data_IF_887256736885
#
_entry.id   IF_887256736885
#
_cell.length_a   1.000
_cell.length_b   1.000
_cell.length_c   1.000
_cell.angle_alpha   90.00
_cell.angle_beta   90.00
_cell.angle_gamma   90.00
#
_symmetry.space_group_name_H-M   'P 1'
#
loop_
_entity.id
_entity.type
_entity.pdbx_description
1 polymer ?
#
# COMPACT_ATOMS: atom_id res chain seq x y z
N UNK A 1 23.61 52.43 16.05
CA UNK A 1 23.83 51.45 14.97
C UNK A 1 22.88 51.85 13.63
N UNK A 2 23.68 51.80 13.28
CA UNK A 2 22.57 52.64 11.47
C UNK A 2 21.87 51.53 10.87
N UNK A 3 20.98 51.44 10.85
CA UNK A 3 20.73 50.86 9.42
C UNK A 3 20.43 51.10 8.33
N UNK A 4 21.20 50.00 7.75
CA UNK A 4 21.36 50.64 5.93
C UNK A 4 20.59 50.83 5.06
N UNK A 5 19.56 51.15 5.04
CA UNK A 5 18.42 51.33 3.89
C UNK A 5 18.90 51.49 2.60
N UNK A 6 19.01 49.47 2.04
CA UNK A 6 19.03 49.23 0.58
C UNK A 6 18.10 50.32 -0.32
N UNK A 7 18.57 50.83 -1.25
CA UNK A 7 18.05 52.01 -1.79
C UNK A 7 17.79 50.86 -3.48
N UNK A 8 16.57 50.35 -3.77
CA UNK A 8 16.33 49.89 -4.32
C UNK A 8 16.76 50.30 -6.20
N UNK A 9 17.13 51.22 -6.16
CA UNK A 9 17.59 51.91 -6.93
C UNK A 9 18.74 51.70 -7.88
N UNK A 10 19.37 50.86 -7.44
CA UNK A 10 20.89 50.10 -8.21
C UNK A 10 20.77 48.74 -8.87
N UNK A 11 19.39 47.82 -9.22
CA UNK A 11 19.28 47.23 -10.11
C UNK A 11 19.40 47.47 -11.50
N UNK A 12 20.73 46.44 -12.46
CA UNK A 12 21.07 47.31 -13.46
C UNK A 12 19.57 46.34 -14.07
N UNK A 13 18.82 47.47 -15.09
CA UNK A 13 17.45 47.25 -16.24
C UNK A 13 18.05 46.28 -17.21
N UNK A 14 18.08 44.71 -16.67
CA UNK A 14 18.59 43.77 -17.02
C UNK A 14 16.97 43.00 -17.80
N UNK A 15 16.32 43.58 -17.81
CA UNK A 15 14.70 43.34 -18.92
C UNK A 15 14.54 44.20 -19.77
N UNK A 16 15.27 44.43 -20.81
CA UNK A 16 14.94 44.93 -22.33
C UNK A 16 14.38 43.85 -22.54
N UNK A 17 13.05 43.37 -22.71
CA UNK A 17 12.25 42.80 -23.69
C UNK A 17 12.70 43.28 -24.83
N UNK A 18 13.56 42.26 -25.81
CA UNK A 18 13.72 43.07 -27.21
C UNK A 18 12.34 42.47 -27.63
N UNK A 19 11.57 43.94 -28.07
CA UNK A 19 10.40 43.41 -28.98
C UNK A 19 10.23 42.99 -30.05
N UNK A 20 9.59 41.65 -29.30
CA UNK A 20 9.90 40.51 -30.59
C UNK A 20 8.43 41.48 -31.68
N UNK A 21 9.29 41.71 -32.59
CA UNK A 21 8.41 42.35 -33.46
C UNK A 21 7.17 40.71 -34.27
N UNK A 22 6.21 40.73 -33.75
CA UNK A 22 4.95 39.79 -33.65
C UNK A 22 5.13 39.08 -35.22
N UNK A 23 5.00 38.03 -35.53
CA UNK A 23 5.49 37.77 -37.10
C UNK A 23 4.54 37.98 -38.05
N UNK A 24 4.92 38.97 -38.98
CA UNK A 24 3.67 39.38 -39.62
C UNK A 24 3.41 37.94 -40.45
N UNK A 25 2.04 36.95 -39.49
CA UNK A 25 1.86 36.19 -40.50
C UNK A 25 0.11 36.80 -41.36
N UNK A 26 0.99 36.54 -42.51
CA UNK A 26 -0.05 37.17 -43.70
C UNK A 26 -1.41 36.22 -43.70
N UNK A 27 -2.64 36.66 -42.76
CA UNK A 27 -3.61 35.77 -43.10
C UNK A 27 -3.78 35.20 -44.14
N UNK A 28 -3.38 34.12 -44.70
CA UNK A 28 -4.15 34.10 -46.17
C UNK A 28 -5.24 33.73 -45.34
N UNK A 29 -6.26 34.41 -46.17
CA UNK A 29 -7.69 33.97 -46.39
C UNK A 29 -8.08 33.03 -46.41
N UNK A 30 -8.19 31.91 -45.57
CA UNK A 30 -8.60 30.73 -45.85
C UNK A 30 -9.89 30.89 -46.19
N UNK A 31 -10.40 30.83 -47.41
CA UNK A 31 -11.98 30.50 -47.66
C UNK A 31 -12.10 29.04 -47.41
N UNK A 32 -12.81 28.62 -46.21
CA UNK A 32 -13.28 27.69 -46.17
C UNK A 32 -14.33 27.59 -46.94
N UNK A 33 -14.27 26.82 -48.08
CA UNK A 33 -15.44 26.34 -48.69
C UNK A 33 -16.18 25.30 -47.74
N UNK A 34 -17.59 26.03 -47.56
CA UNK A 34 -18.34 25.35 -46.98
C UNK A 34 -19.12 24.08 -47.77
N UNK A 35 -17.76 22.81 -47.86
CA UNK A 35 -18.42 21.87 -47.48
C UNK A 35 -18.51 21.15 -46.76
N UNK A 36 -19.67 21.71 -46.14
CA UNK A 36 -20.61 21.19 -45.28
C UNK A 36 -21.06 20.15 -45.97
N UNK A 37 -21.45 19.46 -46.52
CA UNK A 37 -22.47 17.98 -47.17
C UNK A 37 -23.41 18.70 -45.92
N UNK A 38 -24.64 18.63 -47.02
CA UNK A 38 -25.97 19.22 -46.68
C UNK A 38 -26.50 18.30 -44.95
N UNK A 39 -26.80 18.75 -44.18
CA UNK A 39 -27.26 17.55 -42.98
C UNK A 39 -28.21 16.90 -43.73
N UNK A 40 -28.49 16.61 -44.41
CA UNK A 40 -29.64 15.74 -45.27
C UNK A 40 -28.81 14.78 -45.94
N UNK A 41 -27.25 14.41 -46.28
CA UNK A 41 -26.44 13.74 -46.80
C UNK A 41 -25.56 13.27 -45.96
N UNK A 42 -25.56 13.74 -44.08
CA UNK A 42 -24.57 12.94 -43.45
C UNK A 42 -25.59 11.80 -42.87
N UNK A 43 -25.23 10.91 -43.62
CA UNK A 43 -25.58 8.94 -42.94
C UNK A 43 -25.34 9.32 -41.44
N UNK A 44 -26.89 9.74 -41.41
CA UNK A 44 -27.17 9.38 -39.69
C UNK A 44 -27.25 7.73 -39.51
N UNK A 45 -26.55 7.26 -39.08
CA UNK A 45 -26.00 5.83 -38.62
C UNK A 45 -27.27 5.26 -37.62
N UNK A 46 -28.46 5.06 -37.74
CA UNK A 46 -29.43 4.82 -36.89
C UNK A 46 -28.65 4.00 -35.42
N UNK A 47 -27.86 4.21 -34.89
CA UNK A 47 -27.78 3.92 -33.51
C UNK A 47 -28.88 2.99 -33.48
N UNK A 48 -28.17 1.40 -33.77
CA UNK A 48 -29.09 0.22 -33.28
C UNK A 48 -29.60 0.42 -31.91
N UNK A 49 -30.80 0.54 -32.00
CA UNK A 49 -31.94 0.76 -30.50
C UNK A 49 -31.12 -0.15 -29.03
N UNK A 50 -30.83 0.54 -28.36
CA UNK A 50 -30.11 -0.52 -27.45
C UNK A 50 -31.11 -1.86 -26.93
N UNK A 51 -30.87 -3.25 -27.23
CA UNK A 51 -31.57 -4.00 -27.40
C UNK A 51 -31.75 -4.64 -25.90
N UNK A 52 -30.97 -4.35 -25.04
CA UNK A 52 -30.31 -4.72 -23.91
C UNK A 52 -29.48 -6.11 -24.31
N UNK A 53 -29.85 -6.45 -25.34
CA UNK A 53 -28.29 -7.81 -25.52
C UNK A 53 -27.49 -7.36 -26.09
N UNK A 54 -26.47 -6.40 -25.50
CA UNK A 54 -25.14 -6.42 -25.90
C UNK A 54 -24.63 -7.53 -24.63
N UNK A 55 -24.00 -8.34 -25.29
CA UNK A 55 -23.37 -9.58 -24.85
C UNK A 55 -22.29 -8.96 -24.16
N UNK A 56 -22.29 -8.80 -23.10
CA UNK A 56 -20.84 -7.56 -22.41
C UNK A 56 -19.77 -9.19 -22.17
N UNK A 57 -18.50 -8.32 -23.24
CA UNK A 57 -17.37 -9.12 -23.48
C UNK A 57 -17.38 -10.24 -21.66
N UNK A 58 -17.37 -11.45 -22.45
CA UNK A 58 -17.35 -12.13 -20.58
C UNK A 58 -15.91 -12.15 -20.35
N UNK A 59 -15.45 -11.82 -18.87
CA UNK A 59 -14.32 -11.29 -18.70
C UNK A 59 -13.68 -12.73 -18.50
N UNK A 60 -12.82 -12.57 -18.88
CA UNK A 60 -11.54 -14.14 -19.26
C UNK A 60 -11.34 -14.40 -17.82
N UNK A 61 -11.88 -15.82 -17.21
CA UNK A 61 -11.69 -15.84 -15.83
C UNK A 61 -10.02 -16.26 -15.32
N UNK A 62 -9.13 -16.16 -16.47
CA UNK A 62 -7.63 -16.06 -16.09
C UNK A 62 -6.56 -15.23 -17.30
N UNK A 63 -5.17 -15.15 -16.48
CA UNK A 63 -4.22 -15.23 -17.56
C UNK A 63 -3.36 -15.39 -17.26
N UNK A 64 -2.38 -15.65 -18.17
CA UNK A 64 -0.95 -16.08 -17.77
C UNK A 64 0.38 -15.56 -18.58
N UNK A 65 1.22 -14.83 -18.12
CA UNK A 65 2.11 -13.95 -18.39
C UNK A 65 3.87 -14.53 -18.67
N UNK A 66 4.43 -14.78 -19.56
CA UNK A 66 6.04 -15.49 -19.20
C UNK A 66 6.63 -14.39 -20.11
N UNK A 67 7.93 -13.87 -19.29
CA UNK A 67 8.59 -12.76 -20.31
C UNK A 67 10.40 -13.44 -19.55
N UNK A 68 11.27 -13.53 -20.52
CA UNK A 68 12.61 -13.69 -20.34
C UNK A 68 13.16 -12.59 -21.28
N UNK A 69 14.37 -11.99 -20.68
CA UNK A 69 14.94 -11.09 -20.91
C UNK A 69 16.74 -11.05 -20.84
N UNK A 70 17.52 -10.22 -20.77
CA UNK A 70 19.04 -9.91 -20.43
C UNK A 70 19.05 -10.03 -19.18
N UNK A 71 20.57 -10.81 -18.97
CA UNK A 71 20.85 -11.13 -17.36
C UNK A 71 19.99 -12.36 -16.66
N UNK A 72 19.45 -13.06 -17.76
CA UNK A 72 19.04 -14.15 -17.01
C UNK A 72 17.34 -13.73 -16.49
N UNK A 73 16.66 -12.20 -16.76
CA UNK A 73 15.71 -12.06 -16.72
C UNK A 73 14.65 -12.88 -16.46
N UNK A 74 13.59 -13.16 -15.76
CA UNK A 74 12.41 -13.92 -15.39
C UNK A 74 11.01 -13.32 -15.06
N UNK A 75 10.59 -13.30 -15.74
CA UNK A 75 8.75 -12.80 -15.21
C UNK A 75 7.55 -13.77 -16.11
N UNK A 76 7.49 -14.32 -14.40
CA UNK A 76 6.49 -15.36 -14.91
C UNK A 76 5.10 -14.65 -14.20
N UNK A 77 4.12 -14.98 -14.51
CA UNK A 77 3.03 -14.68 -13.30
C UNK A 77 1.57 -15.67 -14.06
N UNK A 78 0.74 -16.04 -13.72
CA UNK A 78 0.01 -16.77 -13.54
C UNK A 78 -1.69 -16.44 -12.94
N UNK A 79 -2.82 -16.22 -13.14
CA UNK A 79 -3.95 -15.65 -12.05
C UNK A 79 -4.64 -16.65 -12.73
N UNK A 80 -5.83 -17.04 -12.38
CA UNK A 80 -6.84 -17.88 -12.47
C UNK A 80 -8.15 -18.14 -11.42
N UNK A 81 -9.14 -17.16 -11.35
CA UNK A 81 -10.39 -17.12 -11.00
C UNK A 81 -11.58 -18.44 -11.37
N UNK A 82 -11.20 -19.53 -10.34
CA UNK A 82 -12.53 -20.57 -10.35
C UNK A 82 -13.80 -19.89 -10.16
N UNK A 83 -14.97 -19.98 -10.67
CA UNK A 83 -16.57 -19.95 -10.17
C UNK A 83 -16.91 -20.74 -9.45
N UNK A 84 -17.06 -21.76 -8.19
CA UNK A 84 -17.00 -22.91 -8.56
C UNK A 84 -18.61 -22.98 -8.17
N UNK A 85 -19.49 -21.87 -7.23
CA UNK A 85 -21.07 -21.97 -7.62
C UNK A 85 -20.78 -20.17 -7.90
N UNK A 86 -22.16 -20.50 -7.60
CA UNK A 86 -22.58 -18.68 -7.58
C UNK A 86 -22.15 -18.02 -6.17
N UNK A 87 -22.32 -19.08 -5.43
CA UNK A 87 -21.37 -18.56 -3.68
C UNK A 87 -20.16 -18.60 -3.65
N UNK A 88 -19.47 -19.56 -4.51
CA UNK A 88 -18.10 -19.68 -4.28
C UNK A 88 -17.53 -19.53 -5.14
N UNK A 89 -15.76 -18.87 -4.88
CA UNK A 89 -14.92 -18.17 -5.59
C UNK A 89 -13.81 -18.75 -5.09
N UNK A 90 -12.84 -19.50 -6.16
CA UNK A 90 -11.53 -19.52 -5.82
C UNK A 90 -10.82 -19.12 -6.83
N UNK A 91 -9.97 -18.31 -6.22
CA UNK A 91 -8.68 -17.16 -6.82
C UNK A 91 -7.51 -18.11 -6.95
N UNK A 92 -6.90 -18.23 -7.53
CA UNK A 92 -5.37 -19.06 -7.52
C UNK A 92 -4.05 -18.01 -8.66
N UNK A 93 -3.01 -17.40 -7.57
CA UNK A 93 -2.17 -16.74 -8.13
C UNK A 93 -0.90 -17.62 -8.42
N UNK A 94 0.16 -17.24 -8.75
CA UNK A 94 1.16 -17.60 -8.95
C UNK A 94 2.56 -16.30 -9.99
N UNK A 95 3.54 -16.37 -9.11
CA UNK A 95 4.25 -15.00 -9.72
C UNK A 95 5.44 -15.71 -9.55
N UNK A 96 6.44 -15.32 -10.49
CA UNK A 96 8.11 -15.79 -10.06
C UNK A 96 8.53 -14.75 -11.17
N UNK A 97 9.35 -13.84 -10.46
CA UNK A 97 10.25 -12.75 -10.58
C UNK A 97 12.08 -12.74 -10.51
N UNK A 98 12.71 -12.20 -11.48
CA UNK A 98 14.49 -12.71 -10.55
C UNK A 98 15.55 -12.53 -12.43
N UNK A 99 16.33 -12.47 -11.47
CA UNK A 99 17.28 -12.48 -12.64
C UNK A 99 18.28 -13.21 -11.94
N UNK A 100 19.51 -13.60 -12.98
CA UNK A 100 20.73 -14.31 -13.18
C UNK A 100 21.93 -14.26 -14.01
N UNK A 101 22.31 -12.96 -13.18
CA UNK A 101 23.36 -12.51 -14.45
C UNK A 101 24.97 -12.07 -13.88
N UNK A 102 25.74 -11.93 -14.64
CA UNK A 102 27.02 -11.02 -13.96
C UNK A 102 27.05 -9.79 -13.99
N UNK A 103 27.11 -9.09 -13.48
CA UNK A 103 27.46 -7.23 -13.29
C UNK A 103 28.51 -6.87 -12.86
N UNK A 104 28.92 -5.29 -13.48
CA UNK A 104 30.05 -4.90 -13.36
C UNK A 104 29.94 -4.21 -12.34
N UNK A 105 31.23 -4.27 -11.28
CA UNK A 105 31.20 -3.79 -10.01
C UNK A 105 32.32 -2.12 -10.26
N UNK A 106 31.35 -1.17 -9.77
CA UNK A 106 32.26 0.21 -9.91
C UNK A 106 33.25 0.18 -8.89
N UNK A 107 33.30 -0.71 -8.14
CA UNK A 107 33.80 -0.51 -6.70
C UNK A 107 34.75 -1.58 -6.20
N UNK A 108 36.06 -1.65 -5.55
CA UNK A 108 36.49 -2.69 -5.49
C UNK A 108 37.22 -3.86 -6.25
N UNK A 109 38.17 -4.80 -5.80
CA UNK A 109 38.94 -5.91 -6.24
C UNK A 109 38.15 -6.68 -7.17
N UNK A 110 37.33 -7.07 -6.89
CA UNK A 110 36.18 -7.61 -7.01
C UNK A 110 35.50 -7.01 -8.88
N UNK A 111 35.80 -7.27 -9.71
CA UNK A 111 35.66 -6.14 -10.97
C UNK A 111 34.33 -7.06 -11.80
N UNK A 112 33.35 -8.10 -11.48
CA UNK A 112 32.56 -8.79 -11.32
C UNK A 112 31.87 -9.35 -10.27
N UNK A 113 30.59 -9.59 -10.57
CA UNK A 113 29.25 -10.13 -9.19
C UNK A 113 28.26 -10.79 -10.23
N UNK A 114 28.31 -11.92 -9.62
CA UNK A 114 27.43 -13.26 -10.43
C UNK A 114 26.18 -13.23 -9.74
N UNK A 115 25.43 -11.96 -9.78
CA UNK A 115 24.45 -11.83 -9.07
C UNK A 115 22.90 -12.20 -9.32
N UNK A 116 22.62 -13.22 -8.67
CA UNK A 116 21.13 -13.29 -8.60
C UNK A 116 20.24 -13.02 -7.43
N UNK A 117 19.00 -12.82 -8.06
CA UNK A 117 17.79 -12.74 -7.08
C UNK A 117 16.08 -12.88 -8.10
N UNK A 118 15.88 -14.02 -7.06
CA UNK A 118 14.82 -14.81 -7.48
C UNK A 118 13.55 -14.33 -6.36
N UNK A 119 11.93 -14.19 -6.91
CA UNK A 119 10.99 -13.59 -6.07
C UNK A 119 10.23 -14.97 -6.31
N UNK A 120 9.69 -15.79 -5.62
CA UNK A 120 8.57 -16.57 -6.41
C UNK A 120 7.02 -16.11 -4.93
N UNK A 121 6.09 -16.37 -5.55
CA UNK A 121 5.09 -15.94 -4.85
C UNK A 121 3.74 -16.93 -5.22
N UNK A 122 3.20 -17.70 -4.39
CA UNK A 122 1.99 -18.44 -4.97
C UNK A 122 1.07 -18.28 -3.65
N UNK A 123 -0.38 -17.94 -4.18
CA UNK A 123 -1.53 -17.73 -2.85
C UNK A 123 -2.91 -18.19 -3.82
N UNK A 124 -3.31 -19.23 -2.69
CA UNK A 124 -5.27 -19.35 -3.14
C UNK A 124 -6.22 -18.43 -1.99
N UNK A 125 -6.78 -18.06 -2.41
CA UNK A 125 -8.11 -17.66 -1.87
C UNK A 125 -9.16 -17.94 -2.30
N UNK A 126 -10.11 -18.40 -0.91
CA UNK A 126 -11.01 -19.07 -1.21
C UNK A 126 -12.42 -18.06 -0.44
N UNK A 127 -13.14 -17.65 -1.19
CA UNK A 127 -14.63 -16.59 -0.42
C UNK A 127 -15.84 -17.64 -0.63
N UNK A 128 -16.75 -18.04 0.28
CA UNK A 128 -17.96 -18.51 0.32
C UNK A 128 -18.64 -17.22 0.75
N UNK A 129 -19.95 -16.80 0.00
CA UNK A 129 -21.06 -15.66 0.41
C UNK A 129 -21.83 -16.45 0.87
N UNK A 130 -22.57 -16.49 2.07
CA UNK A 130 -23.46 -16.79 3.15
C UNK A 130 -24.57 -15.27 2.74
N UNK A 131 -25.90 -15.98 2.69
CA UNK A 131 -26.52 -14.80 2.60
C UNK A 131 -26.46 -13.45 3.06
N UNK A 132 -26.13 -13.28 4.18
CA UNK A 132 -25.71 -11.94 4.66
C UNK A 132 -24.48 -12.15 5.65
N UNK A 133 -23.30 -13.10 5.16
CA UNK A 133 -22.16 -13.02 5.80
C UNK A 133 -21.01 -13.38 4.72
N UNK A 134 -20.34 -12.64 4.58
CA UNK A 134 -18.82 -13.56 3.57
C UNK A 134 -17.77 -14.20 4.56
N UNK A 135 -17.00 -15.49 4.23
CA UNK A 135 -16.21 -16.34 4.65
C UNK A 135 -14.86 -16.08 3.70
N UNK A 136 -13.58 -15.77 4.03
CA UNK A 136 -12.54 -15.32 3.49
C UNK A 136 -11.59 -16.60 4.49
N UNK A 137 -11.02 -17.29 3.55
CA UNK A 137 -10.64 -18.39 3.88
C UNK A 137 -8.92 -18.06 2.63
N UNK A 138 -7.49 -17.64 3.07
CA UNK A 138 -6.83 -18.26 2.06
C UNK A 138 -5.05 -18.50 2.59
N UNK A 139 -4.41 -19.19 1.43
CA UNK A 139 -2.89 -19.44 1.75
C UNK A 139 -2.24 -19.06 1.14
N UNK A 140 -0.49 -17.97 1.47
CA UNK A 140 -0.39 -17.58 0.88
C UNK A 140 1.50 -18.23 1.02
N UNK A 141 2.25 -18.06 0.20
CA UNK A 141 3.64 -18.74 0.29
C UNK A 141 4.67 -17.65 -0.45
N UNK A 142 5.72 -17.41 0.11
CA UNK A 142 6.60 -16.46 -0.60
C UNK A 142 8.08 -17.48 -0.64
N UNK A 143 8.83 -16.87 -1.12
CA UNK A 143 10.42 -17.52 -1.20
C UNK A 143 11.07 -16.55 -2.27
N UNK A 144 11.93 -15.85 -1.39
CA UNK A 144 12.94 -14.64 -1.80
C UNK A 144 14.41 -15.91 -1.32
N UNK A 145 15.31 -15.38 -2.87
CA UNK A 145 16.58 -16.65 -3.22
C UNK A 145 17.07 -15.72 -3.76
N UNK A 146 18.38 -14.84 -3.06
CA UNK A 146 19.49 -13.77 -3.69
C UNK A 146 20.77 -14.34 -2.78
N UNK A 147 21.66 -13.42 -3.84
CA UNK A 147 23.33 -13.57 -3.18
C UNK A 147 23.44 -12.28 -2.85
N UNK A 148 24.07 -11.95 -1.76
CA UNK A 148 25.22 -10.38 -1.85
C UNK A 148 26.18 -10.70 -2.49
N UNK A 149 26.58 -8.97 -2.97
CA UNK A 149 27.71 -8.83 -3.53
C UNK A 149 29.02 -9.51 -2.17
N UNK A 150 30.36 -9.70 -2.62
CA UNK A 150 30.98 -10.45 -2.95
C UNK A 150 31.69 -10.08 -1.77
N UNK A 151 31.81 -9.13 -1.04
CA UNK A 151 32.17 -8.20 0.51
C UNK A 151 31.19 -7.58 0.95
N UNK A 152 31.84 -8.04 2.01
CA UNK A 152 31.14 -7.73 3.81
C UNK A 152 30.26 -8.75 4.30
N UNK A 153 29.56 -9.71 3.39
CA UNK A 153 29.22 -10.43 4.43
C UNK A 153 29.56 -11.88 4.16
N UNK A 154 30.16 -12.44 5.84
CA UNK A 154 30.44 -13.85 5.57
C UNK A 154 29.39 -15.00 5.07
N UNK A 155 28.51 -14.79 4.72
CA UNK A 155 27.77 -15.63 4.10
C UNK A 155 27.13 -14.87 2.18
N UNK A 156 27.37 -15.79 1.53
CA UNK A 156 27.28 -15.61 -0.29
C UNK A 156 25.35 -15.60 -0.80
N UNK A 157 24.64 -16.25 0.11
CA UNK A 157 23.66 -16.78 -0.34
C UNK A 157 22.33 -16.48 1.03
N UNK A 158 21.42 -16.12 0.21
CA UNK A 158 20.04 -15.71 1.45
C UNK A 158 19.47 -16.22 0.85
N UNK A 159 18.56 -16.50 1.78
CA UNK A 159 16.83 -17.12 1.62
C UNK A 159 16.00 -16.64 2.75
N UNK A 160 14.88 -16.06 1.98
CA UNK A 160 13.47 -15.84 3.01
C UNK A 160 12.77 -17.44 2.71
N UNK A 161 11.87 -17.12 3.51
CA UNK A 161 10.51 -17.94 3.34
C UNK A 161 9.11 -17.52 4.16
N UNK A 162 8.57 -17.37 3.43
CA UNK A 162 7.45 -16.96 4.10
C UNK A 162 5.93 -17.78 4.09
N UNK A 163 5.12 -18.02 4.87
CA UNK A 163 3.82 -18.62 5.01
C UNK A 163 2.66 -17.93 5.75
N UNK A 164 1.65 -17.68 4.96
CA UNK A 164 0.49 -17.14 5.48
C UNK A 164 -0.70 -17.71 5.32
N UNK A 165 -1.81 -18.06 6.59
CA UNK A 165 -2.65 -18.28 6.46
C UNK A 165 -3.77 -17.40 6.64
N UNK A 166 -5.45 -17.38 6.03
CA UNK A 166 -6.04 -15.87 6.65
C UNK A 166 -7.26 -16.89 6.85
N UNK A 167 -7.90 -15.97 7.75
CA UNK A 167 -9.18 -16.41 8.22
C UNK A 167 -9.99 -14.92 8.16
N UNK A 168 -10.95 -14.87 7.56
CA UNK A 168 -11.74 -13.50 7.69
C UNK A 168 -13.51 -13.57 7.38
N UNK A 169 -14.28 -13.29 8.59
CA UNK A 169 -15.83 -13.31 8.45
C UNK A 169 -15.76 -11.74 7.99
N UNK A 170 -16.79 -11.53 7.17
CA UNK A 170 -17.50 -10.18 7.28
C UNK A 170 -18.70 -9.82 6.97
N UNK A 171 -19.75 -9.23 7.68
CA UNK A 171 -21.29 -9.03 7.07
C UNK A 171 -21.51 -8.10 5.79
N UNK A 172 -22.22 -8.48 5.15
CA UNK A 172 -22.47 -8.16 3.84
C UNK A 172 -24.31 -7.66 4.10
N UNK A 173 -24.71 -7.70 4.75
CA UNK A 173 -25.96 -7.30 5.16
C UNK A 173 -26.58 -6.00 5.65
N UNK A 174 -26.37 -5.31 5.00
CA UNK A 174 -26.43 -3.38 5.63
C UNK A 174 -27.95 -3.55 6.48
N UNK A 175 -28.77 -4.29 6.57
CA UNK A 175 -30.21 -4.32 7.30
C UNK A 175 -29.84 -4.43 8.49
N UNK A 176 -28.64 -5.28 8.64
CA UNK A 176 -27.82 -5.94 10.41
C UNK A 176 -27.93 -4.37 11.27
N UNK A 177 -28.32 -4.38 12.63
CA UNK A 177 -27.86 -4.13 13.45
C UNK A 177 -26.86 -3.43 14.00
N UNK A 178 -25.34 -4.28 13.70
CA UNK A 178 -24.48 -4.31 14.16
C UNK A 178 -23.26 -4.60 12.68
N UNK A 179 -22.72 -4.04 12.46
CA UNK A 179 -22.07 -4.66 10.92
C UNK A 179 -20.29 -5.01 11.44
N UNK A 180 -19.94 -6.14 10.72
CA UNK A 180 -18.51 -6.22 11.59
C UNK A 180 -18.11 -6.85 10.38
N UNK A 181 -16.54 -6.52 11.11
CA UNK A 181 -15.35 -7.19 9.68
C UNK A 181 -14.43 -7.89 11.06
N UNK A 182 -14.00 -9.45 10.84
CA UNK A 182 -13.01 -10.00 11.67
C UNK A 182 -12.27 -11.04 10.61
N UNK A 183 -10.91 -10.39 10.80
CA UNK A 183 -9.93 -11.29 10.50
C UNK A 183 -8.89 -11.95 11.01
N UNK A 184 -8.31 -12.67 11.11
CA UNK A 184 -7.15 -13.36 11.75
C UNK A 184 -5.82 -14.24 11.03
N UNK A 185 -4.68 -13.69 11.02
CA UNK A 185 -3.91 -13.97 9.75
C UNK A 185 -2.32 -14.96 10.27
N UNK A 186 -2.39 -15.56 10.69
CA UNK A 186 -0.93 -16.74 11.01
C UNK A 186 0.10 -16.93 9.99
N UNK A 187 1.14 -15.90 10.61
CA UNK A 187 2.38 -15.48 9.21
C UNK A 187 3.75 -16.48 10.05
N UNK A 188 3.81 -17.16 9.31
CA UNK A 188 5.48 -17.69 9.36
C UNK A 188 6.25 -17.33 8.07
N UNK A 189 7.35 -16.83 9.11
CA UNK A 189 8.77 -16.05 7.97
C UNK A 189 9.78 -16.55 8.19
N UNK A 190 10.87 -17.24 7.68
CA UNK A 190 12.47 -17.78 7.98
C UNK A 190 12.92 -16.98 7.10
N UNK A 191 14.03 -16.29 7.92
CA UNK A 191 15.34 -15.92 7.28
C UNK A 191 16.55 -16.90 7.61
N UNK A 192 17.23 -17.03 6.88
CA UNK A 192 18.36 -18.18 6.52
C UNK A 192 19.30 -18.00 7.27
N UNK A 193 19.91 -16.55 7.61
CA UNK A 193 21.01 -16.12 7.61
C UNK A 193 20.91 -14.71 7.99
N UNK A 194 21.44 -14.21 9.29
CA UNK A 194 21.79 -13.14 9.60
C UNK A 194 23.62 -13.28 10.39
N UNK A 195 24.24 -12.06 10.05
CA UNK A 195 25.36 -11.53 10.24
C UNK A 195 26.20 -12.21 12.03
N UNK A 196 24.87 -11.73 12.47
CA UNK A 196 25.73 -12.08 13.89
C UNK A 196 24.98 -13.27 14.75
N UNK A 197 24.27 -14.07 14.48
CA UNK A 197 22.90 -15.10 15.34
C UNK A 197 22.30 -15.83 14.27
N UNK A 198 23.08 -16.50 13.11
CA UNK A 198 22.42 -17.45 12.39
C UNK A 198 21.42 -16.66 11.49
N UNK A 199 20.51 -18.31 11.50
CA UNK A 199 19.01 -17.30 10.87
C UNK A 199 17.96 -17.68 12.00
N UNK A 200 16.81 -16.85 11.73
CA UNK A 200 15.80 -16.25 12.79
C UNK A 200 14.82 -16.65 11.69
N UNK A 201 13.27 -16.95 13.05
CA UNK A 201 12.22 -17.59 12.46
C UNK A 201 11.36 -16.50 13.09
N UNK A 202 10.12 -15.52 12.70
CA UNK A 202 9.23 -14.75 13.25
C UNK A 202 7.96 -15.70 12.84
N UNK A 203 6.92 -16.00 14.09
CA UNK A 203 5.94 -16.18 13.99
C UNK A 203 4.81 -14.96 14.34
N UNK A 204 3.77 -14.56 13.71
CA UNK A 204 3.19 -13.36 13.67
C UNK A 204 1.51 -13.59 13.64
N UNK A 205 0.98 -14.09 14.82
CA UNK A 205 -0.64 -13.77 14.93
C UNK A 205 -1.01 -12.81 15.04
N UNK A 206 -1.82 -12.18 13.41
CA UNK A 206 -2.53 -10.57 13.55
C UNK A 206 -4.27 -11.14 13.67
N UNK A 207 -4.76 -10.46 14.52
CA UNK A 207 -5.74 -10.61 14.45
C UNK A 207 -6.76 -8.85 14.21
N UNK A 208 -7.60 -8.50 13.48
CA UNK A 208 -8.04 -7.54 13.57
C UNK A 208 -9.93 -7.54 13.49
N UNK A 209 -10.76 -6.72 14.15
CA UNK A 209 -11.96 -6.84 14.28
C UNK A 209 -12.38 -5.49 14.11
N UNK A 210 -12.92 -5.31 12.93
CA UNK A 210 -14.33 -4.03 13.46
C UNK A 210 -15.73 -4.13 13.87
N UNK A 211 -16.12 -3.45 15.10
CA UNK A 211 -17.40 -3.55 14.74
C UNK A 211 -18.57 -2.09 15.02
N UNK A 212 -19.57 -1.97 14.03
CA UNK A 212 -20.09 -0.97 13.57
C UNK A 212 -21.60 -0.79 14.17
N UNK A 213 -22.08 0.13 14.38
CA UNK A 213 -23.74 0.67 14.86
C UNK A 213 -23.86 1.58 14.29
N UNK A 214 -24.91 1.74 13.56
CA UNK A 214 -25.66 2.51 13.17
C UNK A 214 -26.09 3.59 13.96
N UNK A 215 -26.30 4.96 14.56
CA UNK A 215 -27.24 5.88 15.23
C UNK A 215 -28.53 6.28 14.05
N UNK A 216 -27.76 6.39 12.98
CA UNK A 216 -29.09 7.05 12.26
C UNK A 216 -28.25 6.80 10.70
N UNK A 217 -29.03 7.39 9.52
CA UNK A 217 -28.40 7.53 8.79
C UNK A 217 -27.05 7.70 8.49
N UNK A 218 -26.78 8.99 9.00
CA UNK A 218 -25.45 9.73 9.20
C UNK A 218 -24.76 9.38 10.01
N UNK A 219 -24.74 8.89 10.91
CA UNK A 219 -24.05 8.20 12.33
C UNK A 219 -23.73 7.47 12.82
N UNK A 220 -22.70 6.89 12.75
CA UNK A 220 -21.81 5.43 13.17
C UNK A 220 -21.15 5.49 14.47
N UNK A 221 -21.32 4.63 15.57
CA UNK A 221 -20.22 4.19 16.35
C UNK A 221 -19.48 2.72 16.25
N UNK A 222 -18.27 3.02 16.29
CA UNK A 222 -17.10 1.87 15.59
C UNK A 222 -16.00 2.01 17.08
N UNK A 223 -16.21 0.51 16.99
CA UNK A 223 -15.12 -0.09 17.78
C UNK A 223 -13.91 -0.99 16.60
N UNK A 224 -12.68 -0.41 16.87
CA UNK A 224 -11.40 -1.45 15.95
C UNK A 224 -10.98 -1.92 17.20
N UNK A 225 -10.31 -3.26 17.16
CA UNK A 225 -9.69 -4.13 17.57
C UNK A 225 -8.64 -4.59 16.65
N UNK A 226 -7.02 -4.43 16.86
CA UNK A 226 -6.07 -5.25 16.47
C UNK A 226 -4.88 -5.62 17.54
N UNK A 227 -5.00 -6.72 17.36
CA UNK A 227 -3.54 -7.35 18.17
C UNK A 227 -2.74 -7.84 16.93
N UNK A 228 -1.40 -7.77 17.66
CA UNK A 228 -0.03 -8.33 17.24
C UNK A 228 0.71 -9.18 17.88
N UNK A 229 0.29 -10.36 17.66
CA UNK A 229 1.68 -11.31 18.62
C UNK A 229 2.51 -11.72 17.66
N UNK A 230 3.69 -11.41 18.29
CA UNK A 230 5.29 -11.67 17.82
C UNK A 230 5.87 -12.51 18.26
N UNK A 231 6.60 -13.49 17.96
CA UNK A 231 7.23 -14.53 18.56
C UNK A 231 8.17 -15.07 17.33
N UNK A 232 9.29 -14.55 18.23
CA UNK A 232 10.53 -14.90 17.71
C UNK A 232 11.49 -16.12 18.05
N UNK A 233 11.83 -16.85 17.07
CA UNK A 233 12.79 -18.04 17.70
C UNK A 233 14.48 -18.29 16.75
N UNK A 234 15.62 -17.49 17.36
CA UNK A 234 16.64 -17.75 16.50
C UNK A 234 17.15 -18.86 16.80
N UNK A 235 17.98 -18.94 15.72
CA UNK A 235 18.65 -20.44 15.09
C UNK A 235 19.96 -20.35 15.96
N UNK A 236 20.59 -20.64 16.93
CA UNK A 236 21.94 -20.45 18.10
C UNK A 236 22.92 -20.64 16.42
N UNK A 237 23.98 -19.81 16.35
CA UNK A 237 25.34 -19.74 15.92
C UNK A 237 26.03 -20.29 17.42
N UNK A 238 26.90 -21.40 16.52
CA UNK A 238 27.87 -22.03 17.47
C UNK A 238 29.18 -21.63 18.13
N UNK A 239 29.11 -20.32 17.98
CA UNK A 239 30.07 -19.32 18.78
C UNK A 239 29.89 -18.31 19.46
N UNK A 240 28.49 -17.76 19.98
CA UNK A 240 27.98 -17.32 20.87
C UNK A 240 26.81 -17.58 21.60
N UNK A 241 27.30 -18.12 22.46
CA UNK A 241 25.77 -18.21 23.72
C UNK A 241 25.31 -17.25 24.57
N UNK A 242 25.88 -16.44 24.48
CA UNK A 242 25.42 -15.19 25.24
C UNK A 242 25.40 -14.19 24.42
N UNK A 243 24.92 -14.03 23.25
CA UNK A 243 24.02 -12.66 22.52
C UNK A 243 22.78 -13.30 22.30
N UNK A 244 22.19 -12.05 22.84
CA UNK A 244 21.03 -12.38 23.25
C UNK A 244 20.05 -11.65 22.08
N UNK A 245 18.91 -12.15 21.41
CA UNK A 245 18.15 -12.40 20.46
C UNK A 245 17.78 -10.71 20.68
N UNK A 246 18.45 -9.78 19.31
CA UNK A 246 18.06 -8.09 18.59
C UNK A 246 16.46 -8.25 18.69
N UNK A 247 15.92 -9.71 18.34
CA UNK A 247 14.03 -9.58 18.41
C UNK A 247 13.37 -9.97 19.53
N UNK A 248 12.53 -9.35 19.81
CA UNK A 248 11.99 -9.96 21.02
C UNK A 248 10.68 -9.88 20.58
N UNK A 249 9.91 -10.82 21.46
CA UNK A 249 8.84 -11.36 21.07
C UNK A 249 7.95 -10.93 21.91
N UNK A 250 6.69 -9.93 21.49
CA UNK A 250 6.01 -9.37 22.32
C UNK A 250 4.41 -9.03 21.53
N UNK A 251 3.74 -8.73 22.39
CA UNK A 251 2.27 -8.61 21.86
C UNK A 251 1.86 -7.16 21.67
N UNK A 252 1.01 -7.17 20.96
CA UNK A 252 0.58 -5.31 20.99
C UNK A 252 -0.79 -5.06 20.92
N UNK A 253 -1.76 -5.11 21.56
CA UNK A 253 -2.76 -4.58 21.56
C UNK A 253 -3.52 -2.86 21.33
N UNK A 254 -3.73 -3.07 19.77
CA UNK A 254 -4.50 -1.62 19.94
C UNK A 254 -6.32 -1.44 19.60
N UNK A 255 -6.70 -0.62 20.60
CA UNK A 255 -7.92 -0.47 20.42
C UNK A 255 -8.31 1.33 20.00
N UNK A 256 -9.83 1.12 18.59
CA UNK A 256 -9.81 2.31 18.23
C UNK A 256 -11.33 2.34 18.43
N UNK A 257 -11.91 3.09 19.21
CA UNK A 257 -13.21 3.82 19.13
C UNK A 257 -13.05 5.22 18.90
N UNK A 258 -14.75 4.93 17.84
CA UNK A 258 -14.71 6.27 17.36
C UNK A 258 -16.25 6.45 16.87
N UNK A 259 -16.20 7.69 16.68
CA UNK A 259 -17.71 8.41 16.59
C UNK A 259 -17.69 8.67 15.02
N UNK A 260 -18.33 8.50 13.62
CA UNK A 260 -18.73 9.03 12.48
C UNK A 260 -19.88 10.19 12.20
N UNK A 261 -19.46 11.12 11.59
CA UNK A 261 -20.77 11.90 11.22
C UNK A 261 -20.74 12.09 9.63
N UNK A 262 -21.31 11.76 8.86
CA UNK A 262 -21.22 12.67 7.15
C UNK A 262 -22.66 13.03 6.92
N UNK A 263 -22.61 13.84 6.65
CA UNK A 263 -23.77 14.22 6.02
C UNK A 263 -23.32 15.46 4.50
N UNK A 264 -24.08 16.00 4.26
CA UNK A 264 -23.78 17.25 2.88
C UNK A 264 -22.84 18.33 3.31
N UNK A 265 -22.48 18.83 4.27
CA UNK A 265 -21.94 19.83 4.80
C UNK A 265 -20.69 19.22 5.96
N UNK A 266 -20.95 18.23 6.44
CA UNK A 266 -19.61 17.76 7.74
C UNK A 266 -19.39 16.38 7.69
N UNK A 267 -17.99 15.87 7.72
CA UNK A 267 -17.39 14.59 7.88
C UNK A 267 -16.80 14.53 8.88
N UNK A 268 -17.22 13.89 10.26
CA UNK A 268 -16.68 13.95 11.07
C UNK A 268 -15.97 12.42 11.81
N UNK A 269 -14.50 12.18 12.12
CA UNK A 269 -14.30 11.03 12.58
C UNK A 269 -13.56 11.31 13.84
N UNK A 270 -14.38 10.63 14.84
CA UNK A 270 -13.34 11.25 16.31
C UNK A 270 -12.95 10.28 16.98
N UNK A 271 -12.22 9.87 17.37
CA UNK A 271 -11.38 8.63 17.48
C UNK A 271 -10.35 8.88 18.63
N UNK A 272 -9.73 7.97 18.95
CA UNK A 272 -8.31 7.57 19.88
C UNK A 272 -7.61 6.60 19.58
N UNK A 273 -6.70 6.22 19.16
CA UNK A 273 -5.77 5.18 19.20
C UNK A 273 -4.98 4.36 20.99
N UNK A 274 -5.86 3.55 21.38
CA UNK A 274 -5.17 3.28 22.36
C UNK A 274 -4.20 1.63 22.62
N UNK A 275 -3.16 2.37 22.77
CA UNK A 275 -2.28 1.15 22.50
C UNK A 275 -1.84 -0.18 23.90
N UNK A 276 -1.44 -1.05 24.22
CA UNK A 276 -1.22 -2.11 24.84
C UNK A 276 0.07 -2.81 24.33
N UNK A 277 1.37 -2.45 25.33
CA UNK A 277 2.64 -3.68 24.69
C UNK A 277 2.64 -4.20 25.70
N UNK A 278 2.94 -5.73 25.06
CA UNK A 278 3.47 -6.65 26.24
C UNK A 278 4.91 -7.29 25.97
N UNK A 279 5.71 -7.22 26.78
CA UNK A 279 6.94 -7.88 26.31
C UNK A 279 8.35 -7.29 25.98
N UNK A 280 7.62 -5.61 25.06
CA UNK A 280 8.88 -5.12 25.03
C UNK A 280 8.00 -3.70 24.82
N UNK A 281 8.58 -2.31 24.88
CA UNK A 281 8.45 -1.28 24.99
C UNK A 281 7.84 -0.51 25.69
N UNK A 282 7.00 0.72 25.79
CA UNK A 282 6.27 1.42 26.51
C UNK A 282 4.75 0.41 26.54
N UNK A 283 4.27 -0.06 28.05
CA UNK A 283 3.33 -0.22 28.27
C UNK A 283 1.57 0.14 27.80
N UNK A 284 1.55 1.38 27.74
CA UNK A 284 0.39 1.72 27.59
C UNK A 284 0.34 3.33 26.67
N UNK A 285 0.01 3.71 25.46
CA UNK A 285 0.02 4.92 24.86
C UNK A 285 -1.54 5.10 24.32
N UNK A 286 -1.54 6.76 24.00
CA UNK A 286 -2.83 6.50 23.30
C UNK A 286 -2.51 8.15 22.40
N UNK A 287 -2.66 8.12 21.41
CA UNK A 287 -2.81 8.90 20.31
C UNK A 287 -4.29 9.51 19.96
N UNK A 288 -4.29 10.20 19.30
CA UNK A 288 -5.47 11.06 18.65
C UNK A 288 -6.22 10.23 17.18
N UNK A 289 -7.29 10.23 17.12
CA UNK A 289 -7.50 10.03 15.48
C UNK A 289 -8.87 10.89 15.06
N UNK A 290 -8.72 11.83 14.51
CA UNK A 290 -9.43 12.63 14.33
C UNK A 290 -9.19 13.53 12.94
N UNK A 291 -10.17 13.08 12.29
CA UNK A 291 -10.21 13.82 11.21
C UNK A 291 -11.67 14.59 11.06
N UNK A 292 -11.64 15.82 10.77
CA UNK A 292 -12.95 16.82 10.73
C UNK A 292 -12.70 17.90 8.88
N UNK A 293 -13.73 17.59 8.30
CA UNK A 293 -14.12 18.01 7.01
C UNK A 293 -15.48 19.41 7.10
N UNK A 294 -15.24 20.26 6.56
CA UNK A 294 -16.44 21.05 6.33
C UNK A 294 -16.47 21.18 4.84
N UNK A 295 -17.57 21.13 4.30
CA UNK A 295 -17.60 21.48 2.85
C UNK A 295 -18.80 22.69 2.66
N UNK A 296 -18.26 23.94 2.51
CA UNK A 296 -19.13 25.20 2.25
C UNK A 296 -19.30 25.56 0.76
N UNK A 297 -20.20 26.24 0.28
CA UNK A 297 -20.68 26.56 -0.94
C UNK A 297 -20.18 25.63 -2.06
N UNK A 298 -20.50 24.22 -1.29
CA UNK A 298 -19.97 23.04 -2.87
C UNK A 298 -18.57 23.17 -3.39
N UNK A 299 -18.13 24.06 -3.52
CA UNK A 299 -17.16 25.04 -3.86
C UNK A 299 -15.59 24.69 -2.90
N UNK A 300 -15.88 24.58 -2.10
CA UNK A 300 -14.77 24.88 -0.86
C UNK A 300 -14.83 24.05 0.46
N UNK A 301 -13.82 23.22 0.63
CA UNK A 301 -13.59 22.16 1.77
C UNK A 301 -12.04 22.49 2.45
N UNK A 302 -12.48 23.12 4.20
CA UNK A 302 -11.51 23.07 5.08
C UNK A 302 -11.13 21.80 5.87
N UNK A 303 -10.39 21.05 5.67
CA UNK A 303 -10.00 19.98 7.03
C UNK A 303 -9.21 20.52 7.55
N UNK A 304 -9.03 19.12 8.92
CA UNK A 304 -8.19 19.19 9.58
C UNK A 304 -7.80 17.70 10.22
N UNK A 305 -6.85 17.24 10.40
CA UNK A 305 -6.70 15.75 10.64
C UNK A 305 -5.84 15.75 12.11
N UNK A 306 -5.64 15.11 12.88
CA UNK A 306 -4.57 15.16 14.01
C UNK A 306 -4.39 13.48 13.91
N UNK A 307 -3.67 13.10 13.83
CA UNK A 307 -3.60 10.79 14.11
C UNK A 307 -2.44 10.95 14.59
N UNK A 308 -2.41 9.86 15.46
CA UNK A 308 -0.93 8.90 15.41
C UNK A 308 -1.15 7.31 15.85
N UNK A 309 -0.42 6.60 16.17
CA UNK A 309 -0.98 5.66 16.50
C UNK A 309 0.77 4.64 16.65
N UNK A 310 1.21 3.94 16.86
CA UNK A 310 1.83 2.87 16.93
C UNK A 310 2.26 1.96 15.48
N UNK A 311 3.44 2.42 14.91
CA UNK A 311 3.97 1.33 13.67
C UNK A 311 4.89 0.08 14.40
N UNK A 312 4.04 -0.85 14.05
CA UNK A 312 5.08 -2.68 13.82
C UNK A 312 6.27 -2.78 13.27
N UNK A 313 7.21 -2.97 13.78
CA UNK A 313 8.18 -3.12 13.14
C UNK A 313 8.92 -4.44 13.37
N UNK A 314 8.53 -5.78 12.00
CA UNK A 314 8.37 -6.85 12.01
C UNK A 314 9.16 -7.14 11.23
N UNK A 315 10.64 -7.95 11.25
CA UNK A 315 11.34 -8.75 10.30
C UNK A 315 11.08 -8.75 8.94
N UNK A 316 10.13 -8.96 8.60
CA UNK A 316 9.29 -9.46 7.20
C UNK A 316 8.78 -7.76 6.48
N UNK A 317 8.29 -6.99 7.30
CA UNK A 317 8.47 -5.77 7.28
C UNK A 317 10.04 -5.24 6.87
N UNK A 318 10.82 -5.00 7.96
CA UNK A 318 12.34 -4.48 7.39
C UNK A 318 12.95 -4.85 5.77
N UNK A 319 12.40 -6.60 5.33
CA UNK A 319 13.24 -6.56 4.58
C UNK A 319 12.70 -6.40 3.27
N UNK A 320 11.06 -6.06 3.76
CA UNK A 320 10.28 -5.16 2.20
C UNK A 320 10.86 -4.06 1.99
N UNK A 321 10.83 -3.18 2.94
CA UNK A 321 11.94 -1.97 2.43
C UNK A 321 13.21 -2.12 2.17
N UNK A 322 14.21 -3.03 2.67
CA UNK A 322 15.66 -3.21 1.78
C UNK A 322 15.73 -5.17 2.08
N UNK A 323 15.92 -5.79 1.48
CA UNK A 323 15.99 -7.66 1.64
C UNK A 323 17.48 -7.77 1.59
N UNK A 324 18.10 -6.72 1.55
CA UNK A 324 19.39 -6.44 1.60
C UNK A 324 20.32 -6.15 3.05
N UNK A 325 19.14 -5.74 3.95
CA UNK A 325 19.82 -5.22 5.31
C UNK A 325 19.87 -6.24 5.97
N UNK A 326 21.12 -6.09 7.20
CA UNK A 326 21.28 -7.23 7.81
C UNK A 326 20.97 -6.63 9.51
N UNK A 327 19.72 -6.34 10.13
CA UNK A 327 19.87 -5.80 11.55
C UNK A 327 20.78 -6.14 12.44
N UNK A 328 21.38 -5.13 12.75
CA UNK A 328 22.53 -5.93 13.78
C UNK A 328 21.96 -5.29 15.55
N UNK A 329 21.22 -4.35 15.80
CA UNK A 329 20.08 -3.76 16.22
C UNK A 329 19.10 -4.13 16.75
N UNK A 330 18.78 -3.81 18.30
CA UNK A 330 17.55 -4.06 18.32
C UNK A 330 16.27 -3.27 17.80
N UNK A 331 15.89 -4.18 17.24
CA UNK A 331 14.06 -3.65 16.20
C UNK A 331 12.84 -3.51 17.59
N UNK A 332 12.67 -2.25 17.27
CA UNK A 332 11.98 -1.32 18.20
C UNK A 332 11.04 -0.94 17.30
N UNK A 333 9.73 -0.85 17.55
CA UNK A 333 8.18 -0.61 17.12
C UNK A 333 8.87 1.23 17.18
N UNK A 334 8.24 1.83 15.79
CA UNK A 334 7.95 3.71 15.95
C UNK A 334 6.59 3.89 16.49
N UNK A 335 6.46 4.73 17.07
CA UNK A 335 5.28 5.63 17.58
C UNK A 335 4.93 6.85 17.25
N UNK A 336 4.00 7.50 16.67
CA UNK A 336 3.83 8.63 16.03
C UNK A 336 2.73 8.84 17.01
N UNK A 337 3.22 10.08 17.96
CA UNK A 337 2.55 10.18 19.12
C UNK A 337 1.46 11.49 18.35
N UNK A 338 1.81 12.50 17.53
CA UNK A 338 0.68 13.22 16.94
C UNK A 338 1.24 13.88 15.37
N UNK A 339 0.66 13.52 14.26
CA UNK A 339 0.72 13.82 12.96
C UNK A 339 -0.66 14.78 12.70
N UNK A 340 -0.73 16.35 12.69
CA UNK A 340 -1.09 17.12 12.50
C UNK A 340 -1.52 17.38 10.89
N UNK A 341 -2.13 17.83 10.40
CA UNK A 341 -2.24 18.64 9.10
C UNK A 341 -3.63 19.51 8.96
N UNK A 342 -3.35 20.46 8.71
CA UNK A 342 -4.68 21.75 8.38
C UNK A 342 -4.87 21.95 7.07
N UNK A 343 -6.02 22.39 5.79
CA UNK A 343 -5.95 22.27 4.78
C UNK A 343 -7.10 22.70 4.04
N UNK A 344 -6.63 23.52 3.04
CA UNK A 344 -7.85 24.16 2.75
C UNK A 344 -7.81 23.84 0.89
N UNK A 345 -8.62 23.13 0.21
CA UNK A 345 -9.24 22.76 -1.25
C UNK A 345 -10.44 23.71 -1.55
N UNK A 346 -10.09 24.09 -2.56
CA UNK A 346 -11.20 24.79 -3.43
C UNK A 346 -10.75 24.38 -5.15
N UNK A 347 -12.13 24.46 -5.60
CA UNK A 347 -12.56 24.56 -7.22
C UNK A 347 -13.67 25.64 -7.45
N UNK A 348 -13.20 27.05 -7.83
CA UNK A 348 -13.74 27.97 -7.87
C UNK A 348 -14.52 27.73 -9.39
N UNK A 349 -14.21 27.05 -10.03
CA UNK A 349 -14.28 26.74 -11.47
C UNK A 349 -13.96 25.30 -11.83
N UNK A 350 -14.97 24.85 -12.68
CA UNK A 350 -15.38 22.91 -13.03
C UNK A 350 -13.97 23.34 -13.74
N UNK A 351 -13.03 22.23 -13.30
CA UNK A 351 -12.01 21.63 -13.89
C UNK A 351 -10.76 22.22 -13.29
N UNK A 352 -10.66 23.07 -12.51
CA UNK A 352 -9.43 23.80 -11.85
C UNK A 352 -9.48 23.23 -10.03
N UNK A 353 -8.49 22.71 -10.23
CA UNK A 353 -8.08 22.18 -8.98
C UNK A 353 -6.75 23.17 -8.15
#
# INVERSE_FOLDING_TARGET
MSVATLKLSTLPKLCHNPKVEEPVVNKKEVEYAISSTPASNIPVGTMQAYTGKEVQPTSKPGYVRAGYGNYGNLDLLGNYLFHLSSRDKLNVNFSMDGMNGTLDMPYGDARKWDAHYYRTRAAIDYLHQFGKIDLSVAGHFGLNNFNYEPYGFSFKKQKFTSGDLHFGVKSTDETMPLQFNAETNLMLYDRQHNQFFGGVNETQIRTKAIVSGNISDEQQISIAFKMNNLIYNNKRDFYNEEIKSIFKSRTVVDLNPYYELNNDDWRLHLGANVDFSFGNGKSFRVSPDVTIQDVFSDSYVVYANATGGRQLNDLRRLETYNPYSDPSNEVRDTYEQLNATLGFKASPVTGLW
#
